data_IF_647770701784
#
_entry.id   IF_647770701784
#
_cell.length_a   1.000
_cell.length_b   1.000
_cell.length_c   1.000
_cell.angle_alpha   90.00
_cell.angle_beta   90.00
_cell.angle_gamma   90.00
#
_symmetry.space_group_name_H-M   'P 1'
#
loop_
_entity.id
_entity.type
_entity.pdbx_description
1 polymer ?
#
# COMPACT_ATOMS: atom_id res chain seq x y z
N UNK A 1 35.19 -33.01 21.72
CA UNK A 1 34.36 -31.92 22.24
C UNK A 1 33.92 -30.82 20.96
N UNK A 2 32.78 -31.40 20.32
CA UNK A 2 32.20 -30.70 19.27
C UNK A 2 32.68 -29.38 18.57
N UNK A 3 32.71 -29.63 17.41
CA UNK A 3 32.86 -28.95 16.05
C UNK A 3 31.33 -28.48 15.92
N UNK A 4 31.03 -27.09 16.41
CA UNK A 4 29.67 -26.39 15.87
C UNK A 4 30.08 -25.81 14.57
N UNK A 5 29.87 -26.06 13.48
CA UNK A 5 29.79 -25.68 11.74
C UNK A 5 28.50 -25.01 11.99
N UNK A 6 28.92 -23.53 11.64
CA UNK A 6 28.05 -22.40 11.62
C UNK A 6 28.07 -22.76 10.10
N UNK A 7 27.15 -23.54 9.20
CA UNK A 7 26.83 -23.48 7.91
C UNK A 7 25.65 -23.36 7.43
N UNK A 8 24.69 -22.19 7.98
CA UNK A 8 23.31 -21.40 7.82
C UNK A 8 23.39 -20.25 7.45
N UNK A 9 24.02 -19.48 6.47
CA UNK A 9 23.85 -18.57 6.64
C UNK A 9 23.83 -17.29 5.08
N UNK A 10 24.04 -18.46 4.01
CA UNK A 10 24.21 -18.03 2.52
C UNK A 10 22.79 -18.21 1.49
N UNK A 11 21.59 -18.57 2.44
CA UNK A 11 20.66 -19.32 1.34
C UNK A 11 19.19 -18.11 1.78
N UNK A 12 19.38 -17.22 3.01
CA UNK A 12 18.10 -15.96 3.14
C UNK A 12 18.61 -14.43 2.74
N UNK A 13 18.87 -14.53 1.48
CA UNK A 13 18.61 -12.89 0.96
C UNK A 13 17.83 -12.67 -0.60
N UNK A 14 17.03 -14.25 -1.02
CA UNK A 14 16.26 -13.62 -2.00
C UNK A 14 14.63 -13.70 -1.36
N UNK A 15 14.70 -13.67 -0.21
CA UNK A 15 12.85 -13.99 0.31
C UNK A 15 12.41 -13.18 0.05
N UNK A 16 12.90 -11.59 0.73
CA UNK A 16 12.57 -10.44 0.87
C UNK A 16 11.96 -9.84 -0.75
N UNK A 17 12.21 -10.05 -1.47
CA UNK A 17 11.63 -9.51 -2.96
C UNK A 17 11.08 -10.33 -3.85
N UNK A 18 10.37 -11.32 -3.44
CA UNK A 18 9.80 -12.60 -3.89
C UNK A 18 8.49 -11.70 -5.04
N UNK A 19 7.73 -11.06 -4.09
CA UNK A 19 6.51 -10.46 -4.57
C UNK A 19 6.93 -9.17 -5.63
N UNK A 20 7.96 -8.33 -5.18
CA UNK A 20 8.03 -7.19 -6.28
C UNK A 20 8.63 -7.94 -7.36
N UNK A 21 9.30 -9.09 -7.54
CA UNK A 21 9.99 -10.20 -8.64
C UNK A 21 8.76 -10.35 -9.66
N UNK A 22 7.60 -11.07 -8.58
CA UNK A 22 6.51 -11.46 -9.88
C UNK A 22 5.63 -10.31 -10.15
N UNK A 23 5.54 -9.16 -9.14
CA UNK A 23 4.22 -8.25 -9.71
C UNK A 23 5.38 -7.79 -10.82
N UNK A 24 6.40 -7.49 -10.72
CA UNK A 24 7.02 -7.13 -12.06
C UNK A 24 7.23 -7.77 -13.10
N UNK A 25 6.91 -9.28 -13.09
CA UNK A 25 7.41 -10.20 -14.38
C UNK A 25 5.47 -9.96 -15.18
N UNK A 26 4.33 -9.87 -14.14
CA UNK A 26 3.31 -9.99 -14.33
C UNK A 26 2.88 -8.25 -15.08
N UNK A 27 3.51 -7.58 -14.42
CA UNK A 27 3.51 -6.08 -15.44
C UNK A 27 4.29 -6.16 -16.74
N UNK A 28 5.25 -6.50 -16.67
CA UNK A 28 6.38 -6.25 -18.44
C UNK A 28 5.06 -7.30 -19.21
N UNK A 29 4.85 -8.81 -19.21
CA UNK A 29 3.49 -9.33 -19.46
C UNK A 29 2.69 -8.87 -19.96
N UNK A 30 2.14 -8.03 -18.85
CA UNK A 30 0.60 -7.62 -19.27
C UNK A 30 1.03 -6.18 -20.27
N UNK A 31 1.77 -5.23 -20.13
CA UNK A 31 2.34 -4.73 -20.87
C UNK A 31 2.90 -4.91 -22.22
N UNK A 32 3.58 -5.74 -22.22
CA UNK A 32 4.10 -6.58 -23.89
C UNK A 32 2.83 -7.09 -24.57
N UNK A 33 1.35 -7.75 -23.45
CA UNK A 33 0.34 -8.53 -24.03
C UNK A 33 -0.21 -6.79 -24.52
N UNK A 34 -0.42 -5.92 -23.86
CA UNK A 34 -1.08 -4.60 -24.46
C UNK A 34 -0.64 -4.32 -25.64
N UNK A 35 0.63 -4.26 -25.70
CA UNK A 35 1.25 -3.28 -27.09
C UNK A 35 1.08 -4.47 -28.26
N UNK A 36 1.28 -5.85 -28.15
CA UNK A 36 1.13 -6.85 -29.11
C UNK A 36 -0.60 -6.53 -29.53
N UNK A 37 -1.27 -6.35 -28.59
CA UNK A 37 -2.85 -6.81 -29.02
C UNK A 37 -3.31 -4.99 -30.07
N UNK A 38 -2.48 -3.90 -29.14
CA UNK A 38 -2.88 -2.77 -29.77
C UNK A 38 -2.23 -2.91 -31.52
N UNK A 39 -1.27 -3.42 -31.50
CA UNK A 39 -0.75 -3.80 -32.98
C UNK A 39 -1.99 -4.09 -33.73
N UNK A 40 -2.29 -5.51 -33.45
CA UNK A 40 -3.33 -6.10 -34.28
C UNK A 40 -4.53 -5.63 -34.26
N UNK A 41 -4.81 -4.75 -33.32
CA UNK A 41 -6.32 -3.81 -33.80
C UNK A 41 -5.71 -2.51 -35.02
N UNK A 42 -4.79 -1.70 -34.24
CA UNK A 42 -4.08 -1.34 -35.30
C UNK A 42 -4.23 -0.69 -36.85
N UNK A 43 -3.35 -2.62 -36.97
CA UNK A 43 -2.92 -3.18 -38.35
C UNK A 43 -4.33 -3.27 -38.66
N UNK A 44 -5.48 -3.76 -38.12
CA UNK A 44 -6.60 -4.43 -38.96
C UNK A 44 -7.95 -3.15 -39.06
N UNK A 45 -7.49 -1.54 -37.84
CA UNK A 45 -8.04 -0.51 -38.56
C UNK A 45 -7.03 0.15 -39.49
N UNK A 46 -6.18 0.05 -39.86
CA UNK A 46 -5.43 0.79 -41.12
C UNK A 46 -5.98 -0.16 -42.40
N UNK A 47 -5.90 -0.93 -42.36
CA UNK A 47 -6.15 -2.40 -43.80
C UNK A 47 -7.21 -2.19 -43.94
N UNK A 48 -8.60 -2.32 -42.72
CA UNK A 48 -9.87 -1.66 -43.24
C UNK A 48 -10.00 -0.34 -44.50
N UNK A 49 -9.74 0.48 -43.73
CA UNK A 49 -9.95 2.21 -44.11
C UNK A 49 -8.53 2.37 -44.82
N UNK A 50 -8.07 1.53 -45.70
CA UNK A 50 -7.18 1.29 -46.85
C UNK A 50 -6.06 2.21 -46.89
N UNK A 51 -5.50 2.46 -45.48
CA UNK A 51 -4.27 3.29 -45.19
C UNK A 51 -3.18 2.57 -45.25
N UNK A 52 -1.76 2.70 -45.23
CA UNK A 52 -0.79 2.08 -44.85
C UNK A 52 -0.28 1.69 -43.95
N UNK A 53 0.15 0.28 -42.79
CA UNK A 53 1.05 0.63 -41.79
C UNK A 53 1.91 0.99 -41.79
N UNK A 54 2.16 2.20 -40.41
CA UNK A 54 3.16 3.10 -40.33
C UNK A 54 3.65 2.60 -38.61
N UNK A 55 4.80 2.02 -38.75
CA UNK A 55 5.41 2.22 -37.11
C UNK A 55 5.22 2.89 -36.24
N UNK A 56 5.84 3.79 -36.36
CA UNK A 56 5.69 5.29 -35.85
C UNK A 56 4.21 5.96 -35.82
N UNK A 57 3.62 5.90 -36.67
CA UNK A 57 2.04 6.44 -35.97
C UNK A 57 1.51 4.93 -35.05
N UNK A 58 1.45 3.96 -35.23
CA UNK A 58 1.46 3.24 -34.37
C UNK A 58 2.59 3.26 -32.40
N UNK A 59 3.34 3.57 -32.85
CA UNK A 59 4.26 4.09 -31.71
C UNK A 59 3.84 4.76 -31.15
N UNK A 60 3.28 6.28 -31.56
CA UNK A 60 2.72 7.56 -31.18
C UNK A 60 1.25 7.28 -30.36
N UNK A 61 0.49 6.08 -30.92
CA UNK A 61 -0.99 5.75 -30.50
C UNK A 61 -0.43 4.84 -29.54
N UNK A 62 0.24 3.79 -29.55
CA UNK A 62 0.45 3.28 -28.32
C UNK A 62 1.04 3.92 -26.60
N UNK A 63 2.06 4.82 -27.17
CA UNK A 63 2.91 5.71 -25.98
C UNK A 63 1.62 7.06 -25.74
N UNK A 64 0.79 7.50 -26.59
CA UNK A 64 -0.67 8.17 -25.76
C UNK A 64 -1.45 7.51 -25.27
N UNK A 65 -1.68 6.11 -25.37
CA UNK A 65 -2.95 5.45 -24.70
C UNK A 65 -2.32 5.12 -23.58
N UNK A 66 -1.28 4.88 -23.53
CA UNK A 66 -0.28 3.85 -22.21
C UNK A 66 -0.12 4.90 -21.51
N UNK A 67 0.37 6.65 -21.59
CA UNK A 67 0.45 7.75 -20.99
C UNK A 67 -0.76 7.91 -20.09
N UNK A 68 -2.06 7.71 -20.80
CA UNK A 68 -3.58 8.42 -20.72
C UNK A 68 -3.63 7.41 -19.58
N UNK A 69 -3.58 6.39 -19.45
CA UNK A 69 -3.83 5.14 -18.79
C UNK A 69 -2.78 5.45 -17.45
N UNK A 70 -1.94 5.58 -17.46
CA UNK A 70 -0.98 5.96 -16.28
C UNK A 70 -1.69 7.34 -15.89
N UNK A 71 -1.89 7.94 -16.49
CA UNK A 71 -2.02 9.22 -15.88
C UNK A 71 -3.23 9.16 -15.36
N UNK A 72 -4.49 8.54 -15.49
CA UNK A 72 -5.56 8.03 -15.09
C UNK A 72 -5.43 7.48 -13.63
N UNK A 73 -4.84 6.03 -14.15
CA UNK A 73 -4.68 5.30 -12.10
C UNK A 73 -3.80 6.14 -11.29
N UNK A 74 -2.59 6.60 -11.81
CA UNK A 74 -2.29 7.89 -10.45
C UNK A 74 -2.67 9.03 -9.96
N UNK A 75 -3.83 9.74 -10.61
CA UNK A 75 -4.71 10.77 -10.61
C UNK A 75 -5.63 10.00 -9.44
N UNK A 76 -6.23 8.39 -9.56
CA UNK A 76 -6.73 7.66 -8.84
C UNK A 76 -6.04 7.62 -7.40
N UNK A 77 -5.09 6.82 -7.96
CA UNK A 77 -4.81 6.65 -6.42
C UNK A 77 -3.77 7.72 -5.47
N UNK A 78 -3.89 8.51 -6.13
CA UNK A 78 -3.56 9.98 -5.66
C UNK A 78 -4.71 10.71 -4.91
N UNK A 79 -5.92 10.48 -5.48
CA UNK A 79 -7.43 10.88 -4.89
C UNK A 79 -7.55 9.56 -3.68
N UNK A 80 -7.66 8.37 -4.19
CA UNK A 80 -8.00 7.33 -2.54
C UNK A 80 -7.03 7.44 -1.55
N UNK A 81 -5.82 7.93 -1.76
CA UNK A 81 -4.67 7.93 -0.48
C UNK A 81 -5.00 9.31 0.05
N UNK A 82 -5.28 10.71 -0.93
CA UNK A 82 -5.71 11.68 -0.24
C UNK A 82 -6.95 11.86 0.39
N UNK A 83 -8.25 11.44 -0.10
CA UNK A 83 -9.30 11.06 0.31
C UNK A 83 -9.36 9.88 1.66
N UNK A 84 -8.77 9.06 1.48
CA UNK A 84 -8.62 8.30 2.84
C UNK A 84 -8.01 9.10 3.57
N UNK A 85 -6.59 10.02 3.90
CA UNK A 85 -6.04 10.61 4.78
C UNK A 85 -7.09 11.79 5.37
N UNK A 86 -7.86 12.37 4.16
CA UNK A 86 -9.03 13.64 4.49
C UNK A 86 -10.11 12.76 6.06
N UNK A 87 -10.47 11.86 5.55
CA UNK A 87 -11.62 10.79 6.16
C UNK A 87 -10.92 10.84 7.23
N UNK A 88 -9.79 10.18 7.20
CA UNK A 88 -8.99 9.95 8.23
C UNK A 88 -8.45 11.23 9.67
N UNK A 89 -8.09 12.04 8.82
CA UNK A 89 -7.77 13.24 9.68
C UNK A 89 -8.87 13.81 9.95
N UNK A 90 -10.45 13.78 9.30
CA UNK A 90 -11.46 14.54 9.65
C UNK A 90 -12.40 13.44 11.35
N UNK A 91 -12.23 12.14 10.80
CA UNK A 91 -13.00 11.11 11.44
C UNK A 91 -11.37 10.94 12.76
N UNK A 92 -10.66 11.09 13.04
CA UNK A 92 -9.66 10.33 14.07
C UNK A 92 -10.48 11.70 15.18
N UNK A 93 -10.71 12.57 15.09
CA UNK A 93 -11.34 13.26 16.21
C UNK A 93 -11.83 12.10 17.95
N UNK A 94 -12.70 11.00 17.05
CA UNK A 94 -13.63 10.31 17.01
C UNK A 94 -12.48 9.30 17.85
N UNK A 95 -11.36 8.81 17.41
CA UNK A 95 -10.41 7.91 18.15
C UNK A 95 -9.70 8.72 19.41
N UNK A 96 -9.18 9.72 19.38
CA UNK A 96 -8.76 10.50 20.88
C UNK A 96 -9.95 10.41 21.90
N UNK A 97 -10.92 11.10 21.64
CA UNK A 97 -12.48 11.35 22.25
C UNK A 97 -12.76 9.71 22.74
N UNK A 98 -12.66 8.90 21.92
CA UNK A 98 -12.64 7.26 21.89
C UNK A 98 -11.26 6.54 23.41
N UNK A 99 -10.13 7.19 23.35
CA UNK A 99 -9.32 7.02 23.76
C UNK A 99 -9.61 7.28 25.36
N UNK A 100 -9.06 8.70 25.44
CA UNK A 100 -9.48 9.35 26.39
C UNK A 100 -10.69 9.06 27.68
N UNK A 101 -11.74 8.82 26.60
CA UNK A 101 -13.29 7.60 27.12
C UNK A 101 -12.46 6.41 27.85
N UNK A 102 -11.98 5.99 27.20
CA UNK A 102 -11.35 4.12 27.51
C UNK A 102 -11.09 4.64 28.53
N UNK A 103 -9.49 5.32 28.46
CA UNK A 103 -9.27 5.76 30.20
C UNK A 103 -9.91 6.02 31.16
N UNK A 104 -10.94 7.14 31.07
CA UNK A 104 -11.86 7.05 32.18
C UNK A 104 -12.55 6.21 32.48
N UNK A 105 -13.09 5.35 31.14
CA UNK A 105 -14.00 4.34 32.05
C UNK A 105 -12.79 3.32 32.93
N UNK A 106 -11.88 3.09 32.75
CA UNK A 106 -10.52 2.09 33.14
C UNK A 106 -10.51 2.43 34.77
N UNK A 107 -10.45 3.68 34.88
CA UNK A 107 -9.90 4.79 35.87
C UNK A 107 -11.02 4.36 36.91
N UNK A 108 -12.32 4.83 36.63
CA UNK A 108 -13.71 4.59 37.09
C UNK A 108 -13.54 2.87 37.21
N UNK A 109 -13.33 2.07 37.11
CA UNK A 109 -13.35 0.69 37.31
C UNK A 109 -12.39 0.14 38.26
N UNK A 110 -11.18 0.85 37.64
CA UNK A 110 -10.21 0.81 39.35
C UNK A 110 -9.81 1.14 40.61
N UNK A 111 -11.38 2.58 40.69
CA UNK A 111 -11.30 3.08 41.51
C UNK A 111 -12.57 2.57 42.37
N UNK A 112 -13.87 1.83 41.89
CA UNK A 112 -14.42 0.93 42.54
C UNK A 112 -14.24 -0.29 42.43
N UNK A 113 -12.87 -1.10 42.30
CA UNK A 113 -12.54 -2.10 42.49
C UNK A 113 -11.74 -2.11 43.64
N UNK A 114 -10.76 -1.42 43.84
CA UNK A 114 -9.77 -0.96 44.81
C UNK A 114 -9.23 0.29 45.08
N UNK A 115 -10.14 0.84 45.87
CA UNK A 115 -10.40 2.42 45.80
C UNK A 115 -8.86 3.08 46.85
N UNK A 116 -8.62 1.95 47.60
CA UNK A 116 -7.24 2.37 48.45
C UNK A 116 -5.84 2.33 47.58
N UNK A 117 -5.81 1.60 47.05
CA UNK A 117 -4.44 1.77 45.43
C UNK A 117 -4.78 2.00 44.46
N UNK A 118 -6.31 2.55 44.13
CA UNK A 118 -6.65 2.99 42.67
C UNK A 118 -5.45 4.19 42.26
N UNK A 119 -5.16 5.30 43.34
CA UNK A 119 -4.48 6.18 42.88
C UNK A 119 -2.63 5.95 42.44
N UNK A 120 -2.49 4.95 43.47
CA UNK A 120 -1.02 4.18 42.73
C UNK A 120 -0.72 3.57 42.28
N UNK A 121 -2.17 2.69 41.62
CA UNK A 121 -1.88 2.32 40.64
C UNK A 121 -2.06 2.80 39.55
N UNK A 122 -2.53 3.91 39.08
CA UNK A 122 -2.67 4.91 38.77
C UNK A 122 -1.50 6.15 38.15
N UNK A 123 -1.03 6.15 39.10
CA UNK A 123 0.17 7.15 39.15
C UNK A 123 1.50 6.17 38.79
N UNK A 124 1.78 4.92 39.28
CA UNK A 124 2.63 4.08 38.52
C UNK A 124 2.65 3.67 37.11
N UNK A 125 1.25 3.53 36.92
CA UNK A 125 0.75 3.33 35.10
C UNK A 125 1.44 4.50 34.12
N UNK A 126 1.20 6.05 34.81
CA UNK A 126 1.26 7.09 34.09
C UNK A 126 2.71 7.43 34.27
N UNK A 127 3.90 6.88 34.87
CA UNK A 127 5.27 6.80 35.42
C UNK A 127 5.68 5.91 34.34
N UNK A 128 5.01 4.71 34.16
CA UNK A 128 5.29 3.79 32.61
C UNK A 128 5.80 4.20 31.54
N UNK A 129 4.48 4.39 31.43
CA UNK A 129 3.77 5.29 29.97
C UNK A 129 3.22 6.47 30.23
N UNK A 130 4.22 7.55 30.18
CA UNK A 130 3.97 9.18 29.82
C UNK A 130 3.24 9.34 28.92
N UNK A 131 2.32 10.09 28.61
CA UNK A 131 1.63 10.63 27.38
C UNK A 131 2.25 10.96 26.43
N UNK A 132 2.34 11.24 25.33
CA UNK A 132 3.10 11.23 23.60
C UNK A 132 2.76 12.71 23.29
#
# INVERSE_FOLDING_TARGET
MKNHDYRYKEVFHLERKGYLWFTLAFFLVSAVLHWYFGWKVFVDEQLSHGQPVETAKYITEMMRDTMENWQSEFLQLIWQVAGLAVLWYCGSSQSKEGDDRREEKIDFIIRRLEPEKAEQMLAAWKEKYPEQ
#
